data_IF_165282932686
#
_entry.id   IF_165282932686
#
_cell.length_a   1.000
_cell.length_b   1.000
_cell.length_c   1.000
_cell.angle_alpha   90.00
_cell.angle_beta   90.00
_cell.angle_gamma   90.00
#
_symmetry.space_group_name_H-M   'P 1'
#
loop_
_entity.id
_entity.type
_entity.pdbx_description
1 polymer ?
#
# COMPACT_ATOMS: atom_id res chain seq x y z
N UNK A 1 -5.32 -13.51 -6.83
CA UNK A 1 -4.84 -12.30 -7.62
C UNK A 1 -4.11 -11.84 -6.68
N UNK A 2 -2.99 -10.73 -6.76
CA UNK A 2 -1.77 -10.35 -6.28
C UNK A 2 -1.51 -8.89 -6.73
N UNK A 3 -1.95 -8.03 -5.28
CA UNK A 3 -1.77 -6.45 -5.64
C UNK A 3 0.02 -5.98 -4.48
N UNK A 4 0.12 -4.93 -4.71
CA UNK A 4 0.98 -4.27 -4.21
C UNK A 4 0.76 -2.84 -3.82
N UNK A 5 0.94 -2.79 -2.31
CA UNK A 5 0.83 -1.52 -2.23
C UNK A 5 2.39 -0.32 -1.83
N UNK A 6 2.08 0.36 -1.96
CA UNK A 6 3.16 1.04 -2.05
C UNK A 6 2.87 2.59 -0.85
N UNK A 7 3.32 2.45 -0.14
CA UNK A 7 3.64 3.59 0.91
C UNK A 7 4.71 5.24 0.97
N UNK A 8 6.07 4.29 0.56
CA UNK A 8 6.77 5.34 0.04
C UNK A 8 7.77 5.06 -0.79
N UNK A 9 8.42 6.04 -0.94
CA UNK A 9 10.15 5.46 -1.62
C UNK A 9 11.34 5.03 -0.96
N UNK A 10 11.29 4.73 0.38
CA UNK A 10 11.98 4.24 1.73
C UNK A 10 12.22 2.96 1.37
N UNK A 11 13.79 2.45 1.56
CA UNK A 11 14.13 1.08 1.34
C UNK A 11 13.70 0.02 0.45
N UNK A 12 13.48 0.90 -1.46
CA UNK A 12 12.82 -0.01 -2.10
C UNK A 12 13.11 -0.99 -2.20
N UNK A 13 13.08 -2.18 -2.78
CA UNK A 13 13.48 -3.55 -3.76
C UNK A 13 14.22 -2.24 -4.95
N UNK A 14 15.86 -2.76 -5.25
CA UNK A 14 15.98 -2.38 -6.71
C UNK A 14 14.91 -2.80 -7.87
N UNK A 15 14.88 -1.65 -9.01
CA UNK A 15 13.89 -2.39 -10.13
C UNK A 15 12.57 -2.50 -9.61
N UNK A 16 12.01 -2.34 -8.71
CA UNK A 16 10.52 -2.95 -8.21
C UNK A 16 9.74 -2.34 -9.40
N UNK A 17 9.96 -0.98 -9.74
CA UNK A 17 8.46 -0.66 -10.69
C UNK A 17 9.14 -1.21 -12.25
N UNK A 18 10.14 -1.61 -12.01
CA UNK A 18 10.20 -2.61 -14.02
C UNK A 18 9.79 -3.69 -13.61
N UNK A 19 9.75 -4.37 -12.71
CA UNK A 19 9.77 -5.67 -12.22
C UNK A 19 8.83 -6.47 -12.20
N UNK A 20 8.01 -5.22 -11.68
CA UNK A 20 6.17 -4.79 -11.07
C UNK A 20 5.48 -4.19 -12.14
N UNK A 21 5.78 -3.76 -13.58
CA UNK A 21 5.25 -2.51 -13.67
C UNK A 21 3.26 -2.97 -14.23
N UNK A 22 3.89 -3.77 -14.75
CA UNK A 22 2.54 -4.63 -15.06
C UNK A 22 1.49 -4.99 -14.16
N UNK A 23 2.08 -5.18 -12.69
CA UNK A 23 0.80 -5.61 -12.03
C UNK A 23 0.02 -4.84 -11.17
N UNK A 24 -1.13 -5.26 -10.51
CA UNK A 24 -2.16 -4.22 -9.77
C UNK A 24 -1.10 -3.64 -8.49
N UNK A 25 -1.46 -2.14 -8.96
CA UNK A 25 -0.55 -1.16 -7.59
C UNK A 25 -1.59 -0.81 -6.37
N UNK A 26 -1.67 -0.30 -5.18
CA UNK A 26 -2.39 0.31 -4.80
C UNK A 26 -1.02 1.73 -3.77
N UNK A 27 -1.37 3.18 -3.99
CA UNK A 27 -1.33 3.78 -3.28
C UNK A 27 -1.81 4.63 -2.17
N UNK A 28 -0.66 4.59 -1.10
CA UNK A 28 -1.15 4.89 0.02
C UNK A 28 -0.26 6.48 0.29
N UNK A 29 -0.53 7.20 0.60
CA UNK A 29 -0.08 8.03 1.14
C UNK A 29 0.54 8.77 -0.08
N UNK A 30 2.01 9.15 0.04
CA UNK A 30 2.89 10.04 -1.06
C UNK A 30 3.50 8.68 -1.63
N UNK A 31 2.85 7.47 -1.50
CA UNK A 31 3.35 6.31 -2.51
C UNK A 31 2.31 5.93 -3.72
N UNK A 32 1.24 6.92 -3.27
CA UNK A 32 0.07 7.63 -5.11
C UNK A 32 1.23 7.96 -5.99
N UNK A 33 1.60 9.22 -5.58
CA UNK A 33 2.49 10.62 -5.98
C UNK A 33 4.06 9.45 -6.70
N UNK A 34 4.41 8.06 -6.60
CA UNK A 34 5.51 8.05 -6.67
C UNK A 34 5.30 7.20 -7.88
N UNK A 35 3.69 6.44 -7.91
CA UNK A 35 3.55 5.61 -8.70
C UNK A 35 3.57 6.19 -10.28
N UNK A 36 1.85 7.14 -9.80
CA UNK A 36 2.21 8.44 -11.21
C UNK A 36 3.73 8.66 -11.56
N UNK A 37 4.66 9.17 -10.66
CA UNK A 37 6.10 9.45 -11.62
C UNK A 37 6.92 8.15 -12.29
N UNK A 38 6.46 7.05 -11.89
CA UNK A 38 6.72 5.71 -12.15
C UNK A 38 6.27 5.26 -13.84
N UNK A 39 4.99 6.42 -14.22
CA UNK A 39 3.47 5.68 -15.36
C UNK A 39 3.28 4.26 -15.08
N UNK A 40 2.77 4.72 -13.80
CA UNK A 40 2.02 3.28 -12.44
C UNK A 40 0.41 3.96 -12.29
N UNK A 41 -0.56 3.38 -12.75
CA UNK A 41 -1.57 4.00 -12.84
C UNK A 41 -2.23 2.91 -11.44
N UNK A 42 -2.39 3.06 -10.48
CA UNK A 42 -2.50 2.45 -9.15
C UNK A 42 -4.47 2.33 -9.60
N UNK A 43 -4.53 1.05 -9.11
CA UNK A 43 -6.20 0.48 -8.94
C UNK A 43 -6.93 1.39 -7.97
N UNK A 44 -6.41 1.78 -6.38
CA UNK A 44 -7.22 2.44 -5.68
C UNK A 44 -6.07 3.64 -5.28
N UNK A 45 -6.55 4.42 -4.44
CA UNK A 45 -5.58 5.15 -3.46
C UNK A 45 -6.24 5.75 -2.26
N UNK A 46 -5.38 5.86 -1.24
CA UNK A 46 -5.50 5.75 0.38
C UNK A 46 -5.12 6.92 0.97
N UNK A 47 -5.27 8.16 1.72
CA UNK A 47 -4.69 9.07 1.78
C UNK A 47 -5.70 10.40 1.65
N UNK A 48 -5.58 11.30 2.58
CA UNK A 48 -5.91 12.83 2.30
C UNK A 48 -5.36 13.70 0.73
N UNK A 49 -4.65 13.61 0.85
CA UNK A 49 -3.43 13.97 0.29
C UNK A 49 -3.23 15.40 0.70
N UNK A 50 -3.48 15.95 1.48
CA UNK A 50 -2.83 17.47 2.49
C UNK A 50 -1.60 17.77 2.10
N UNK A 51 -1.01 16.24 2.00
CA UNK A 51 0.93 16.70 1.68
C UNK A 51 0.99 16.90 0.34
N UNK A 52 0.16 17.40 -0.74
CA UNK A 52 0.70 17.02 -2.13
C UNK A 52 0.05 18.42 -2.30
N UNK A 53 0.68 19.20 -3.42
CA UNK A 53 0.42 20.45 -4.12
C UNK A 53 -0.96 20.33 -4.43
N UNK A 54 -1.32 21.83 -4.66
CA UNK A 54 -2.74 21.71 -6.00
C UNK A 54 -2.35 20.96 -7.24
N UNK A 55 -1.04 21.35 -7.84
CA UNK A 55 -1.29 20.90 -8.98
C UNK A 55 -0.90 19.52 -9.07
N UNK A 56 -0.07 18.60 -7.80
CA UNK A 56 0.03 17.44 -7.95
C UNK A 56 -1.43 16.78 -7.99
N UNK A 57 -2.47 17.09 -6.95
CA UNK A 57 -3.40 17.02 -6.78
C UNK A 57 -4.51 17.32 -7.77
N UNK A 58 -4.40 18.09 -8.75
CA UNK A 58 -5.09 17.68 -9.85
C UNK A 58 -5.11 16.70 -10.57
N UNK A 59 -3.21 16.41 -10.95
CA UNK A 59 -2.99 15.59 -11.79
C UNK A 59 -3.39 14.24 -11.41
N UNK A 60 -3.37 14.17 -9.78
CA UNK A 60 -3.97 12.68 -9.46
C UNK A 60 -5.28 12.58 -9.93
N UNK A 61 -6.03 13.34 -9.67
CA UNK A 61 -7.37 13.48 -9.97
C UNK A 61 -7.57 13.05 -11.45
N UNK A 62 -7.39 13.69 -12.52
CA UNK A 62 -6.99 13.61 -13.85
C UNK A 62 -6.81 12.55 -14.45
N UNK A 63 -5.57 11.78 -13.89
CA UNK A 63 -4.91 10.53 -14.31
C UNK A 63 -5.59 9.19 -13.45
N UNK A 64 -5.99 9.52 -12.28
CA UNK A 64 -6.72 8.00 -11.66
C UNK A 64 -7.92 8.39 -11.07
N UNK A 65 -9.07 8.89 -11.64
CA UNK A 65 -10.53 8.94 -11.99
C UNK A 65 -10.91 7.96 -10.57
N UNK A 66 -10.12 7.92 -9.36
CA UNK A 66 -10.24 6.82 -8.48
C UNK A 66 -10.75 8.02 -7.36
N UNK A 67 -11.78 7.43 -6.86
CA UNK A 67 -12.29 8.49 -5.80
C UNK A 67 -11.52 7.69 -4.55
N UNK A 68 -10.80 8.70 -3.72
CA UNK A 68 -9.90 8.09 -2.54
C UNK A 68 -10.91 7.82 -1.78
N UNK A 69 -10.51 6.46 -0.79
CA UNK A 69 -10.86 5.73 -0.04
C UNK A 69 -10.89 6.78 1.14
N UNK A 70 -12.05 7.18 1.70
CA UNK A 70 -11.83 8.15 2.76
C UNK A 70 -11.22 7.59 4.53
N UNK A 71 -10.90 8.28 5.01
CA UNK A 71 -10.20 7.74 5.93
C UNK A 71 -10.93 8.25 7.17
N UNK A 72 -12.03 8.37 7.67
CA UNK A 72 -13.12 8.12 7.89
C UNK A 72 -13.15 7.77 9.19
N UNK A 73 -12.24 6.55 9.02
CA UNK A 73 -11.75 5.48 10.38
C UNK A 73 -10.79 5.95 11.22
N UNK A 74 -10.77 5.74 12.61
CA UNK A 74 -9.43 5.57 12.96
C UNK A 74 -8.41 4.85 13.18
N UNK A 75 -8.85 3.96 11.47
CA UNK A 75 -7.45 3.26 11.02
C UNK A 75 -6.85 3.89 10.08
N UNK A 76 -5.27 3.36 10.89
CA UNK A 76 -4.14 3.73 9.53
C UNK A 76 -4.43 4.21 8.07
N UNK A 77 -3.85 4.89 7.07
CA UNK A 77 -3.86 5.00 5.74
C UNK A 77 -3.44 3.27 5.02
N UNK A 78 -2.99 2.85 5.33
CA UNK A 78 -1.87 1.87 5.61
C UNK A 78 -3.24 0.36 5.62
N UNK A 79 -3.86 0.53 6.82
CA UNK A 79 -4.57 -0.42 7.20
C UNK A 79 -5.60 -0.39 6.59
N UNK A 80 -6.44 0.61 5.90
CA UNK A 80 -7.68 0.90 5.05
C UNK A 80 -7.07 0.51 3.76
N UNK A 81 -5.52 0.61 2.96
CA UNK A 81 -5.64 0.31 2.25
C UNK A 81 -5.69 -1.16 1.91
N UNK A 82 -4.55 -2.18 3.02
CA UNK A 82 -5.04 -3.28 3.13
C UNK A 82 -6.58 -4.03 3.21
N UNK A 83 -7.40 -3.57 3.83
CA UNK A 83 -8.59 -3.32 3.99
C UNK A 83 -9.48 -3.29 2.90
N UNK A 84 -8.86 -2.51 1.83
CA UNK A 84 -9.81 -2.13 0.30
C UNK A 84 -9.33 -3.24 -0.74
N UNK A 85 -8.05 -3.86 -0.39
CA UNK A 85 -7.08 -4.98 -1.06
C UNK A 85 -8.05 -6.04 -0.90
N UNK A 86 -7.92 -6.30 0.27
CA UNK A 86 -9.09 -7.90 0.93
C UNK A 86 -10.43 -7.43 0.09
N UNK A 87 -11.23 -6.49 0.56
CA UNK A 87 -12.19 -5.87 0.07
C UNK A 87 -12.81 -6.33 -1.79
N UNK A 88 -11.83 -6.33 -2.55
CA UNK A 88 -11.72 -5.87 -3.99
C UNK A 88 -11.32 -7.76 -4.32
N UNK A 89 -10.88 -8.83 -3.26
CA UNK A 89 -10.86 -10.25 -3.40
C UNK A 89 -9.54 -10.14 -3.54
N UNK A 90 -8.51 -9.57 -3.78
CA UNK A 90 -6.88 -9.37 -3.28
C UNK A 90 -6.89 -10.78 -2.12
N UNK A 91 -5.62 -11.81 -2.79
CA UNK A 91 -5.24 -12.69 -1.67
C UNK A 91 -4.05 -12.54 -1.54
N UNK A 92 -3.15 -11.93 -2.26
CA UNK A 92 -1.66 -11.81 -2.08
C UNK A 92 -1.51 -10.28 -2.43
N UNK A 93 -0.95 -9.72 -1.00
CA UNK A 93 -0.80 -8.21 -0.76
C UNK A 93 0.74 -8.17 -0.40
N UNK A 94 1.76 -6.95 -1.28
CA UNK A 94 2.38 -7.21 -0.64
C UNK A 94 2.93 -5.80 -0.64
N UNK A 95 3.50 -5.31 0.35
CA UNK A 95 3.47 -3.58 1.02
C UNK A 95 5.11 -3.58 0.85
N UNK A 96 5.15 -2.34 -0.03
CA UNK A 96 6.70 -1.71 -0.06
C UNK A 96 6.43 -0.32 0.59
N UNK A 97 7.18 0.15 1.32
CA UNK A 97 7.97 1.39 1.49
C UNK A 97 7.52 1.69 3.17
N UNK A 98 7.24 0.63 3.63
CA UNK A 98 6.31 0.45 4.92
C UNK A 98 7.71 0.58 6.10
N UNK A 99 9.15 0.33 5.65
CA UNK A 99 10.34 0.38 6.68
C UNK A 99 11.05 1.59 6.27
N UNK A 100 11.99 1.65 7.71
CA UNK A 100 12.95 2.53 7.11
C UNK A 100 12.40 4.23 7.58
N UNK A 101 12.00 4.53 8.11
CA UNK A 101 11.39 6.02 8.78
C UNK A 101 10.78 5.72 10.31
N UNK A 102 9.82 6.38 10.69
CA UNK A 102 8.93 6.52 12.07
C UNK A 102 8.32 5.08 12.11
N UNK A 103 9.08 4.61 13.16
CA UNK A 103 8.95 3.52 14.15
C UNK A 103 7.71 3.09 14.14
N UNK A 104 6.91 3.64 14.90
CA UNK A 104 5.62 4.11 15.49
C UNK A 104 4.13 3.48 14.27
N UNK A 105 4.77 4.15 12.59
CA UNK A 105 4.34 3.39 11.70
C UNK A 105 4.37 2.20 11.24
N UNK A 106 5.98 1.76 11.39
CA UNK A 106 6.51 0.52 11.35
C UNK A 106 5.45 -1.03 12.33
N UNK A 107 5.35 -0.22 13.87
CA UNK A 107 5.06 -1.19 14.62
C UNK A 107 2.94 -0.90 14.04
N UNK A 108 2.75 0.13 13.59
CA UNK A 108 1.53 -0.16 13.18
C UNK A 108 1.34 -1.06 12.14
N UNK A 109 2.35 -0.77 11.12
CA UNK A 109 1.89 -1.89 10.54
C UNK A 109 2.22 -3.77 9.97
N UNK A 110 3.10 -3.91 11.61
CA UNK A 110 3.00 -5.69 12.12
C UNK A 110 1.87 -5.82 12.62
N UNK A 111 0.89 -4.54 13.65
CA UNK A 111 -0.33 -4.74 13.90
C UNK A 111 -1.70 -4.95 12.95
N UNK A 112 -0.79 -4.60 11.49
CA UNK A 112 -1.93 -5.44 10.41
C UNK A 112 -1.64 -7.21 10.42
N UNK A 113 -0.49 -6.88 10.11
CA UNK A 113 -0.12 -8.37 9.91
C UNK A 113 -0.79 -9.06 10.59
N UNK A 114 -1.24 -8.69 12.08
CA UNK A 114 -2.07 -9.51 13.45
C UNK A 114 -3.29 -9.57 13.40
N UNK A 115 -4.46 -8.62 12.47
CA UNK A 115 -5.27 -8.84 12.58
C UNK A 115 -6.43 -9.95 11.83
N UNK A 116 -6.88 -10.57 12.98
CA UNK A 116 -7.96 -12.28 12.41
C UNK A 116 -8.28 -12.15 11.24
N UNK A 117 -8.92 -11.03 11.07
CA UNK A 117 -9.65 -11.09 9.74
C UNK A 117 -9.20 -11.91 8.48
N UNK A 118 -7.74 -11.49 8.34
CA UNK A 118 -6.68 -11.76 7.37
C UNK A 118 -6.71 -13.43 7.09
N UNK A 119 -6.44 -13.80 7.80
CA UNK A 119 -6.27 -15.49 8.57
C UNK A 119 -7.44 -16.02 7.68
N UNK A 120 -8.79 -15.52 8.29
CA UNK A 120 -10.08 -16.14 8.26
C UNK A 120 -10.17 -16.48 6.78
N UNK A 121 -10.03 -15.33 6.30
CA UNK A 121 -9.72 -15.04 4.48
C UNK A 121 -8.92 -15.73 4.04
N UNK A 122 -7.97 -15.95 4.41
CA UNK A 122 -7.17 -16.96 4.24
C UNK A 122 -6.14 -15.86 2.58
N UNK A 123 -5.47 -14.39 3.50
CA UNK A 123 -5.11 -13.54 2.93
C UNK A 123 -3.26 -13.51 3.03
N UNK A 124 -3.00 -13.84 2.47
CA UNK A 124 -1.06 -13.29 2.38
C UNK A 124 -0.40 -12.32 2.54
N UNK A 125 -0.68 -11.85 3.38
CA UNK A 125 0.55 -10.48 3.36
C UNK A 125 1.69 -10.33 3.70
N UNK A 126 2.70 -9.74 2.98
CA UNK A 126 4.10 -9.78 2.89
C UNK A 126 4.53 -8.54 2.65
N UNK A 127 5.66 -8.17 3.50
CA UNK A 127 6.19 -6.74 3.92
C UNK A 127 7.18 -7.05 3.37
N UNK A 128 8.09 -6.18 2.09
CA UNK A 128 9.10 -6.34 1.44
C UNK A 128 9.68 -5.08 1.42
N UNK A 129 10.73 -5.14 1.92
CA UNK A 129 12.03 -4.16 1.51
C UNK A 129 13.67 -4.37 1.00
N UNK A 130 14.25 -3.82 0.84
CA UNK A 130 15.45 -4.11 0.13
C UNK A 130 16.11 -5.21 0.21
N UNK A 131 16.06 -5.41 1.90
CA UNK A 131 17.09 -6.41 2.73
C UNK A 131 15.82 -7.49 3.67
N UNK A 132 14.36 -7.23 3.82
CA UNK A 132 13.77 -8.02 4.89
C UNK A 132 12.07 -8.17 3.68
N UNK A 133 12.34 -10.04 4.33
CA UNK A 133 10.85 -9.99 4.02
C UNK A 133 9.72 -10.29 5.58
N UNK A 134 8.99 -9.88 5.53
CA UNK A 134 8.23 -9.81 7.05
C UNK A 134 6.91 -10.69 6.73
N UNK A 135 6.56 -11.78 7.12
CA UNK A 135 4.87 -12.14 7.28
C UNK A 135 4.82 -13.12 8.53
N UNK A 136 2.98 -12.88 8.85
CA UNK A 136 2.93 -13.83 9.69
C UNK A 136 2.39 -14.56 9.53
N UNK A 137 2.81 -16.14 10.09
CA UNK A 137 2.75 -17.25 10.48
C UNK A 137 1.49 -18.20 11.01
N UNK A 138 0.73 -18.80 10.76
CA UNK A 138 -0.44 -19.52 11.45
C UNK A 138 0.42 -20.85 12.15
N UNK A 139 -0.52 -20.99 13.66
CA UNK A 139 0.33 -22.13 14.17
C UNK A 139 0.07 -23.58 12.98
N UNK A 140 0.59 -24.22 12.96
CA UNK A 140 0.81 -25.31 11.67
C UNK A 140 0.47 -26.63 12.29
#
# INVERSE_FOLDING_TARGET
MKINLLCSDRNLPPYIFEKEKHTHWGGIDRGTLILSNHDITPVYTVGDFDSVSNEEREHLKQVLNIHPVNAEKDDTDLALGVEEAVNKGYKEINIYGATGGRLDHFMGMLQILQKPLYFNKKVNIIVIDKQNEIQLLNTG
#
